data_IF_984825870526
#
_entry.id   IF_984825870526
#
_cell.length_a   1.000
_cell.length_b   1.000
_cell.length_c   1.000
_cell.angle_alpha   90.00
_cell.angle_beta   90.00
_cell.angle_gamma   90.00
#
_symmetry.space_group_name_H-M   'P 1'
#
loop_
_entity.id
_entity.type
_entity.pdbx_description
1 polymer ?
#
# COMPACT_ATOMS: atom_id res chain seq x y z
N UNK A 1 -26.48 18.38 62.56
CA UNK A 1 -26.00 19.71 61.79
C UNK A 1 -24.72 19.65 61.63
N UNK A 2 -24.33 20.05 60.62
CA UNK A 2 -24.24 19.98 59.29
C UNK A 2 -22.94 19.32 58.34
N UNK A 3 -24.00 19.54 57.34
CA UNK A 3 -23.34 19.44 55.85
C UNK A 3 -22.05 19.32 56.01
N UNK A 4 -21.76 18.28 54.72
CA UNK A 4 -22.06 18.27 54.00
C UNK A 4 -20.77 18.90 52.91
N UNK A 5 -19.93 18.29 51.97
CA UNK A 5 -19.03 18.61 50.95
C UNK A 5 -18.58 18.00 50.14
N UNK A 6 -19.14 16.46 49.60
CA UNK A 6 -19.18 15.94 48.00
C UNK A 6 -18.39 16.91 47.46
N UNK A 7 -17.20 16.55 47.21
CA UNK A 7 -16.91 17.13 45.61
C UNK A 7 -16.95 16.04 44.90
N UNK A 8 -17.31 16.29 43.71
CA UNK A 8 -17.15 15.66 42.93
C UNK A 8 -15.90 15.49 41.75
N UNK A 9 -15.28 13.98 42.25
CA UNK A 9 -13.82 14.05 41.24
C UNK A 9 -13.95 13.35 40.39
N UNK A 10 -14.74 13.53 39.50
CA UNK A 10 -15.16 12.03 38.59
C UNK A 10 -15.53 12.48 37.17
N UNK A 11 -15.38 13.59 36.99
CA UNK A 11 -15.67 14.35 35.39
C UNK A 11 -14.61 14.55 34.19
N UNK A 12 -13.46 14.35 34.79
CA UNK A 12 -12.19 14.80 33.66
C UNK A 12 -11.30 13.88 33.09
N UNK A 13 -11.85 12.40 33.25
CA UNK A 13 -11.51 11.45 32.31
C UNK A 13 -12.49 10.80 31.29
N UNK A 14 -13.44 11.44 31.34
CA UNK A 14 -14.57 11.04 30.23
C UNK A 14 -13.85 12.59 28.33
N UNK A 15 -13.09 13.24 28.49
CA UNK A 15 -12.34 14.20 27.53
C UNK A 15 -11.60 13.91 26.28
N UNK A 16 -10.74 13.17 26.85
CA UNK A 16 -9.39 12.63 25.76
C UNK A 16 -9.73 10.97 24.99
N UNK A 17 -10.60 10.93 24.68
CA UNK A 17 -10.78 9.93 23.46
C UNK A 17 -11.48 10.00 22.52
N UNK A 18 -11.25 11.59 21.76
CA UNK A 18 -11.78 11.76 20.17
C UNK A 18 -10.71 11.28 19.29
N UNK A 19 -9.50 10.84 19.65
CA UNK A 19 -8.66 10.56 18.83
C UNK A 19 -7.91 9.46 17.80
N UNK A 20 -8.48 8.62 18.96
CA UNK A 20 -8.41 7.18 18.11
C UNK A 20 -8.97 6.60 17.80
N UNK A 21 -10.72 6.81 17.76
CA UNK A 21 -11.36 6.63 16.42
C UNK A 21 -11.44 6.92 15.76
N UNK A 22 -11.19 8.07 15.12
CA UNK A 22 -10.59 8.79 14.17
C UNK A 22 -9.98 8.86 13.25
N UNK A 23 -8.61 8.36 13.61
CA UNK A 23 -7.72 7.73 12.92
C UNK A 23 -7.77 5.87 12.69
N UNK A 24 -8.52 5.40 13.58
CA UNK A 24 -8.42 3.72 13.09
C UNK A 24 -10.00 3.93 11.49
N UNK A 25 -11.09 5.27 11.79
CA UNK A 25 -11.68 5.22 10.95
C UNK A 25 -11.02 5.49 9.68
N UNK A 26 -10.03 6.35 9.63
CA UNK A 26 -9.16 7.04 8.34
C UNK A 26 -8.35 5.82 7.63
N UNK A 27 -7.55 4.97 8.53
CA UNK A 27 -7.03 3.99 8.04
C UNK A 27 -8.12 2.74 7.08
N UNK A 28 -9.16 2.32 7.95
CA UNK A 28 -10.07 1.33 7.56
C UNK A 28 -10.69 2.33 6.04
N UNK A 29 -10.88 3.27 5.83
CA UNK A 29 -11.22 3.72 4.42
C UNK A 29 -10.04 4.00 3.73
N UNK A 30 -9.05 4.30 3.93
CA UNK A 30 -7.75 4.09 2.71
C UNK A 30 -8.19 2.82 2.62
N UNK A 31 -7.63 1.80 3.64
CA UNK A 31 -7.87 0.13 3.04
C UNK A 31 -8.94 -0.33 2.08
N UNK A 32 -10.24 -0.28 2.77
CA UNK A 32 -11.24 -0.09 2.06
C UNK A 32 -11.14 0.33 0.20
N UNK A 33 -10.66 1.93 0.27
CA UNK A 33 -10.69 2.58 -0.90
C UNK A 33 -9.68 1.64 -1.65
N UNK A 34 -8.61 1.33 -1.36
CA UNK A 34 -7.56 0.47 -1.64
C UNK A 34 -7.94 -0.39 -2.31
N UNK A 35 -8.50 -1.26 -1.73
CA UNK A 35 -8.86 -2.25 -2.32
C UNK A 35 -10.35 -2.54 -3.19
N UNK A 36 -10.95 -1.37 -3.52
CA UNK A 36 -12.09 -1.38 -4.44
C UNK A 36 -11.34 -0.67 -5.74
N UNK A 37 -10.40 0.00 -5.37
CA UNK A 37 -9.37 0.53 -6.64
C UNK A 37 -8.92 -0.40 -7.06
N UNK A 38 -7.99 -1.56 -6.43
CA UNK A 38 -7.89 -2.49 -7.10
C UNK A 38 -8.45 -3.55 -7.84
N UNK A 39 -9.39 -3.74 -7.81
CA UNK A 39 -10.70 -4.48 -7.87
C UNK A 39 -11.32 -4.12 -9.13
N UNK A 40 -11.81 -2.86 -9.27
CA UNK A 40 -11.71 -1.89 -10.03
C UNK A 40 -10.58 -1.94 -11.59
N UNK A 41 -9.56 -1.94 -11.21
CA UNK A 41 -8.43 -1.56 -12.23
C UNK A 41 -7.83 -3.18 -12.51
N UNK A 42 -8.23 -4.32 -11.99
CA UNK A 42 -8.12 -5.77 -11.97
C UNK A 42 -9.34 -5.77 -13.41
N UNK A 43 -10.31 -5.60 -12.96
CA UNK A 43 -11.54 -5.40 -14.20
C UNK A 43 -11.66 -4.43 -15.02
N UNK A 44 -10.56 -3.70 -15.00
CA UNK A 44 -10.33 -2.83 -16.40
C UNK A 44 -11.85 -1.85 -15.80
N UNK A 45 -11.95 -1.43 -14.99
CA UNK A 45 -13.62 -0.84 -15.03
C UNK A 45 -14.56 -1.55 -15.34
N UNK A 46 -15.00 -2.77 -14.92
CA UNK A 46 -15.95 -2.96 -15.44
C UNK A 46 -16.72 -3.64 -14.16
N UNK A 47 -17.75 -3.14 -13.67
CA UNK A 47 -18.48 -3.61 -12.14
C UNK A 47 -18.85 -4.48 -12.34
N UNK A 48 -19.43 -5.48 -13.84
CA UNK A 48 -19.65 -6.76 -13.40
C UNK A 48 -18.89 -7.85 -13.09
N UNK A 49 -17.54 -7.67 -13.60
CA UNK A 49 -16.49 -8.16 -13.26
C UNK A 49 -15.82 -8.21 -11.86
N UNK A 50 -15.99 -6.60 -11.33
CA UNK A 50 -15.89 -6.88 -9.79
C UNK A 50 -16.97 -7.67 -9.23
N UNK A 51 -17.85 -7.58 -9.57
CA UNK A 51 -18.70 -7.91 -8.65
C UNK A 51 -18.70 -9.34 -8.62
N UNK A 52 -18.38 -10.21 -10.01
CA UNK A 52 -17.59 -11.49 -10.03
C UNK A 52 -17.09 -12.06 -9.28
N UNK A 53 -15.75 -11.21 -9.26
CA UNK A 53 -14.39 -11.64 -8.65
C UNK A 53 -14.88 -11.17 -7.11
N UNK A 54 -15.32 -10.10 -6.50
CA UNK A 54 -15.68 -9.96 -4.87
C UNK A 54 -16.32 -11.04 -4.49
N UNK A 55 -17.09 -11.53 -5.33
CA UNK A 55 -18.16 -12.94 -5.14
C UNK A 55 -17.54 -13.98 -4.29
N UNK A 56 -15.91 -14.37 -5.05
CA UNK A 56 -15.35 -15.51 -4.63
C UNK A 56 -13.81 -15.17 -3.79
N UNK A 57 -14.25 -13.71 -3.74
CA UNK A 57 -12.43 -13.42 -2.36
C UNK A 57 -13.42 -13.32 -0.56
N UNK A 58 -12.28 -13.89 0.19
CA UNK A 58 -12.46 -13.62 1.27
C UNK A 58 -11.67 -12.16 1.62
N UNK A 59 -12.50 -11.46 1.94
CA UNK A 59 -11.46 -9.94 2.30
C UNK A 59 -10.84 -9.92 3.47
N UNK A 60 -10.64 -11.43 3.98
CA UNK A 60 -9.98 -11.67 5.21
C UNK A 60 -8.35 -11.78 4.46
N UNK A 61 -7.94 -11.73 3.13
CA UNK A 61 -6.55 -12.02 2.46
C UNK A 61 -6.55 -10.44 1.88
N UNK A 62 -7.21 -9.29 2.67
CA UNK A 62 -6.81 -7.64 1.73
C UNK A 62 -5.22 -7.97 1.98
N UNK A 63 -4.49 -8.18 3.07
CA UNK A 63 -2.52 -7.88 3.27
C UNK A 63 -1.86 -8.62 2.02
N UNK A 64 -2.35 -10.30 1.57
CA UNK A 64 -1.81 -10.69 0.40
C UNK A 64 -2.02 -9.56 -0.66
N UNK A 65 -3.22 -9.25 -0.70
CA UNK A 65 -3.65 -8.39 -2.17
C UNK A 65 -2.52 -7.39 -2.41
N UNK A 66 -2.69 -6.35 -0.69
CA UNK A 66 -1.42 -5.37 -1.08
C UNK A 66 -0.46 -5.76 -1.57
N UNK A 67 0.37 -6.40 -0.82
CA UNK A 67 1.47 -7.00 -1.15
C UNK A 67 2.01 -7.70 -2.60
N UNK A 68 0.89 -8.19 -3.43
CA UNK A 68 1.41 -8.57 -4.41
C UNK A 68 1.21 -7.35 -5.43
N UNK A 69 0.05 -6.37 -5.05
CA UNK A 69 -0.36 -4.90 -6.18
C UNK A 69 1.59 -4.48 -5.65
N UNK A 70 2.25 -4.22 -4.77
CA UNK A 70 3.51 -3.88 -4.53
C UNK A 70 4.84 -4.19 -5.62
N UNK A 71 4.44 -5.64 -4.63
CA UNK A 71 5.57 -6.34 -5.61
C UNK A 71 5.71 -6.66 -7.22
N UNK A 72 4.03 -7.16 -7.47
CA UNK A 72 3.64 -7.09 -8.99
C UNK A 72 4.16 -5.52 -10.11
N UNK A 73 4.56 -4.80 -10.04
CA UNK A 73 4.96 -3.77 -10.60
C UNK A 73 6.44 -2.92 -9.96
N UNK A 74 7.67 -3.62 -9.94
CA UNK A 74 8.95 -3.07 -9.52
C UNK A 74 8.93 -1.64 -9.94
N UNK A 75 8.33 -1.20 -11.35
CA UNK A 75 8.58 0.17 -11.98
C UNK A 75 7.63 1.44 -11.57
N UNK A 76 6.76 1.24 -10.84
CA UNK A 76 5.68 2.00 -10.44
C UNK A 76 6.06 1.96 -8.52
N UNK A 77 6.61 0.72 -8.27
CA UNK A 77 6.59 0.76 -6.86
C UNK A 77 8.43 1.41 -6.28
N UNK A 78 9.21 1.14 -7.37
CA UNK A 78 9.95 1.99 -7.55
C UNK A 78 10.79 3.20 -7.42
N UNK A 79 9.05 3.99 -8.47
CA UNK A 79 9.40 5.32 -8.32
C UNK A 79 8.76 5.80 -6.78
N UNK A 80 7.87 5.26 -6.08
CA UNK A 80 7.23 5.71 -5.16
C UNK A 80 8.33 5.50 -4.08
N UNK A 81 9.05 4.25 -3.91
CA UNK A 81 10.39 4.19 -3.20
C UNK A 81 11.30 4.94 -2.93
N UNK A 82 11.59 5.66 -4.76
CA UNK A 82 12.47 6.49 -4.69
C UNK A 82 12.11 7.98 -4.09
N UNK A 83 10.61 8.27 -4.60
CA UNK A 83 10.33 9.60 -3.97
C UNK A 83 9.92 9.67 -2.10
N UNK A 84 9.47 8.66 -1.53
CA UNK A 84 9.43 8.52 -0.34
C UNK A 84 10.48 8.34 0.88
N UNK A 85 11.59 7.57 -0.10
CA UNK A 85 12.94 7.00 0.87
C UNK A 85 13.59 8.44 1.25
N UNK A 86 13.76 9.24 0.52
CA UNK A 86 14.92 10.73 1.05
C UNK A 86 13.58 11.80 1.73
N UNK A 87 12.50 11.55 1.74
CA UNK A 87 11.47 12.76 2.58
C UNK A 87 11.24 11.75 4.03
N UNK A 88 11.08 10.75 3.85
CA UNK A 88 11.36 9.82 5.21
C UNK A 88 12.87 9.88 5.88
N UNK A 89 13.75 9.94 5.38
CA UNK A 89 15.17 9.38 6.32
C UNK A 89 15.14 11.04 6.33
N UNK A 90 14.94 12.06 5.28
CA UNK A 90 15.37 13.94 6.28
C UNK A 90 14.01 13.62 7.47
N UNK A 91 13.54 13.42 7.95
CA UNK A 91 12.41 12.98 8.76
C UNK A 91 13.16 12.29 9.98
N UNK A 92 14.08 11.51 9.99
CA UNK A 92 14.56 10.54 10.71
C UNK A 92 16.07 11.08 11.07
N UNK A 93 16.67 11.33 10.27
CA UNK A 93 18.39 11.90 10.24
C UNK A 93 18.03 13.96 10.60
N UNK A 94 17.16 14.68 9.83
CA UNK A 94 16.82 15.42 10.65
C UNK A 94 16.01 16.12 10.99
N UNK A 95 16.04 15.68 12.46
CA UNK A 95 13.97 16.27 13.09
C UNK A 95 14.31 17.80 13.23
N UNK A 96 13.11 18.42 12.57
CA UNK A 96 12.83 19.47 12.17
C UNK A 96 12.06 20.65 12.88
N UNK A 97 12.13 19.40 13.79
CA UNK A 97 10.92 20.89 15.41
C UNK A 97 12.13 21.01 16.18
N UNK A 98 11.88 22.46 16.66
CA UNK A 98 12.38 22.58 17.85
C UNK A 98 12.58 22.32 19.16
N UNK A 99 11.23 22.02 19.05
CA UNK A 99 10.57 21.09 20.40
C UNK A 99 11.36 19.33 20.24
N UNK A 100 12.48 18.91 20.91
CA UNK A 100 12.69 17.76 20.54
C UNK A 100 11.79 16.76 20.58
N UNK A 101 11.35 16.63 19.57
CA UNK A 101 10.15 15.91 19.53
C UNK A 101 10.58 14.56 19.25
N UNK A 102 10.98 13.37 20.25
CA UNK A 102 10.46 12.01 20.21
C UNK A 102 10.79 11.40 19.13
N UNK A 103 11.85 11.10 18.13
CA UNK A 103 11.79 10.24 17.00
C UNK A 103 11.21 9.08 17.43
N UNK A 104 9.92 9.20 16.39
CA UNK A 104 8.63 8.30 16.83
C UNK A 104 9.16 6.67 15.98
N UNK A 105 9.34 6.10 16.92
CA UNK A 105 9.26 4.30 16.12
C UNK A 105 8.51 4.26 15.03
N UNK A 106 7.90 4.55 14.45
CA UNK A 106 7.01 4.61 13.16
C UNK A 106 8.06 5.24 11.85
N UNK A 107 8.19 5.82 12.83
CA UNK A 107 9.64 7.00 11.51
C UNK A 107 10.97 5.78 11.13
N UNK A 108 11.45 5.35 12.15
CA UNK A 108 12.32 4.86 12.25
C UNK A 108 12.08 3.20 11.49
N UNK A 109 10.97 2.51 11.94
CA UNK A 109 10.63 1.53 11.12
C UNK A 109 10.35 1.46 9.96
N UNK A 110 9.64 2.62 9.41
CA UNK A 110 9.16 3.05 8.12
C UNK A 110 10.34 3.41 7.29
N UNK A 111 11.56 3.72 7.77
CA UNK A 111 12.88 4.06 7.12
C UNK A 111 13.80 2.75 7.07
N UNK A 112 13.52 1.84 7.86
CA UNK A 112 14.29 0.86 7.72
C UNK A 112 13.55 0.13 6.72
N UNK A 113 12.35 -0.10 7.03
CA UNK A 113 11.10 -0.56 5.62
C UNK A 113 11.41 -0.30 4.37
N UNK A 114 11.29 0.91 3.81
CA UNK A 114 12.08 1.52 2.76
C UNK A 114 13.17 1.11 2.39
N UNK A 115 14.70 1.23 3.14
CA UNK A 115 15.49 0.87 2.80
C UNK A 115 15.57 -0.66 2.23
N UNK A 116 15.52 -1.26 3.43
CA UNK A 116 14.98 -3.04 3.22
C UNK A 116 14.78 -3.38 2.06
N UNK A 117 13.54 -2.93 1.30
CA UNK A 117 12.70 -2.56 -0.20
C UNK A 117 13.35 -2.16 -0.83
N UNK A 118 14.01 -0.76 -0.61
CA UNK A 118 14.86 -0.88 -2.13
C UNK A 118 16.06 -1.35 -2.10
N UNK A 119 16.60 -1.93 -1.31
CA UNK A 119 17.73 -3.31 -1.54
C UNK A 119 16.95 -4.33 -2.08
N UNK A 120 16.02 -4.86 -1.71
CA UNK A 120 15.33 -6.18 -2.07
C UNK A 120 15.14 -5.56 -3.38
N UNK A 121 14.72 -4.69 -3.81
CA UNK A 121 13.97 -4.58 -5.27
C UNK A 121 15.23 -4.16 -6.24
N UNK A 122 16.57 -3.96 -5.48
CA UNK A 122 17.76 -3.86 -6.48
C UNK A 122 18.10 -5.39 -6.67
N UNK A 123 18.48 -5.77 -5.68
CA UNK A 123 18.75 -6.75 -5.91
C UNK A 123 18.35 -8.12 -6.58
N UNK A 124 16.99 -8.36 -6.62
CA UNK A 124 15.97 -9.22 -6.93
C UNK A 124 15.38 -9.11 -8.42
N UNK A 125 15.40 -7.50 -8.75
CA UNK A 125 14.81 -7.04 -9.94
C UNK A 125 15.90 -6.54 -10.99
N UNK A 126 17.11 -6.62 -10.45
CA UNK A 126 18.40 -6.26 -10.98
C UNK A 126 18.23 -4.46 -11.03
N UNK A 127 17.59 -3.24 -10.55
CA UNK A 127 16.64 -2.49 -10.68
C UNK A 127 17.81 -1.35 -9.88
N UNK A 128 18.53 -1.07 -10.70
CA UNK A 128 20.09 -0.32 -9.84
C UNK A 128 18.88 1.70 -9.46
N UNK A 129 18.12 1.42 -10.50
CA UNK A 129 17.69 2.79 -10.75
C UNK A 129 16.91 3.58 -9.45
N UNK A 130 15.97 2.63 -8.94
CA UNK A 130 15.24 2.84 -7.70
C UNK A 130 16.44 3.65 -6.75
N UNK A 131 17.66 2.99 -6.37
CA UNK A 131 18.30 3.57 -5.49
C UNK A 131 18.95 5.54 -6.29
N UNK A 132 19.44 5.07 -7.27
CA UNK A 132 19.97 5.81 -8.00
C UNK A 132 19.13 7.02 -8.30
N UNK A 133 17.73 6.92 -8.40
CA UNK A 133 16.53 7.74 -8.43
C UNK A 133 16.66 8.40 -6.77
N UNK A 134 16.26 7.44 -6.11
CA UNK A 134 16.11 8.16 -4.53
C UNK A 134 17.30 8.87 -4.12
N UNK A 135 18.81 8.21 -4.45
CA UNK A 135 19.69 9.61 -4.02
C UNK A 135 20.13 10.89 -4.82
N UNK A 136 19.06 10.74 -6.58
CA UNK A 136 18.90 12.06 -6.75
C UNK A 136 17.99 13.04 -6.17
N UNK A 137 16.88 12.21 -6.04
CA UNK A 137 15.70 12.82 -5.28
C UNK A 137 15.89 13.67 -3.77
N UNK A 138 16.67 12.96 -3.29
CA UNK A 138 17.33 12.70 -1.78
C UNK A 138 18.27 14.15 -2.10
N UNK A 139 19.38 14.25 -3.08
CA UNK A 139 20.28 15.13 -3.23
C UNK A 139 19.44 16.59 -3.95
N UNK A 140 18.42 16.23 -4.50
CA UNK A 140 17.48 17.82 -5.26
C UNK A 140 17.12 18.46 -3.48
N UNK A 141 16.36 17.23 -2.60
CA UNK A 141 16.07 17.96 -1.64
C UNK A 141 16.65 18.53 -0.69
N UNK A 142 18.19 18.10 -0.36
CA UNK A 142 19.21 18.57 0.44
C UNK A 142 19.94 19.54 -0.21
N UNK A 143 19.91 19.78 -1.32
CA UNK A 143 20.62 20.81 -1.87
C UNK A 143 19.44 21.93 -1.95
N UNK A 144 17.98 22.01 -2.44
CA UNK A 144 17.09 23.05 -2.56
C UNK A 144 17.04 23.45 -0.23
N UNK A 145 16.95 22.60 0.27
CA UNK A 145 17.17 22.86 1.93
C UNK A 145 18.45 23.75 2.05
N UNK A 146 19.70 23.33 1.49
CA UNK A 146 20.82 23.88 1.98
C UNK A 146 21.10 25.46 1.41
N UNK A 147 21.05 25.25 0.05
CA UNK A 147 20.21 27.20 -0.73
C UNK A 147 19.60 27.51 -0.34
N UNK A 148 18.22 27.53 0.15
CA UNK A 148 17.23 28.19 1.10
C UNK A 148 16.96 28.39 2.74
N UNK A 149 18.03 28.24 3.43
CA UNK A 149 18.14 28.26 4.63
C UNK A 149 17.46 29.24 5.22
N UNK A 150 16.50 30.43 4.73
CA UNK A 150 15.48 31.53 5.26
C UNK A 150 14.86 31.58 4.30
N UNK A 151 13.39 31.38 4.36
CA UNK A 151 12.39 31.46 3.47
C UNK A 151 11.41 30.31 3.46
N UNK A 152 10.79 30.80 2.73
CA UNK A 152 9.14 30.31 2.66
C UNK A 152 9.23 28.77 2.12
N UNK A 153 10.15 28.08 1.45
CA UNK A 153 10.87 26.57 1.11
C UNK A 153 10.90 25.54 2.62
N UNK A 154 11.62 26.50 3.46
CA UNK A 154 11.56 25.72 4.46
C UNK A 154 10.25 25.05 5.54
N UNK A 155 9.10 26.18 5.69
CA UNK A 155 7.86 25.78 5.89
C UNK A 155 7.29 25.16 4.98
N UNK A 156 7.53 25.24 3.45
CA UNK A 156 7.08 24.05 2.72
C UNK A 156 7.35 22.80 3.02
N UNK A 157 8.52 22.62 3.15
CA UNK A 157 8.96 21.15 3.53
C UNK A 157 8.79 20.63 4.80
N UNK A 158 8.33 21.50 6.11
CA UNK A 158 8.20 21.35 6.85
C UNK A 158 6.53 20.86 7.03
N UNK A 159 5.53 21.65 6.09
CA UNK A 159 4.54 21.27 6.10
C UNK A 159 4.50 20.04 4.66
N UNK A 160 5.27 19.67 4.40
CA UNK A 160 5.32 18.23 3.41
C UNK A 160 5.89 16.60 4.35
N UNK A 161 6.83 17.16 5.17
CA UNK A 161 7.21 16.30 6.32
C UNK A 161 6.28 16.06 6.98
N UNK A 162 5.03 16.67 7.41
CA UNK A 162 3.91 16.53 8.49
C UNK A 162 2.75 15.93 7.18
N UNK A 163 2.99 15.90 6.17
CA UNK A 163 1.83 14.96 5.15
C UNK A 163 2.65 13.96 4.68
N UNK A 164 3.51 13.31 4.79
CA UNK A 164 4.05 11.99 4.41
C UNK A 164 3.74 10.86 4.60
N UNK A 165 2.66 10.84 5.30
CA UNK A 165 1.68 9.76 5.74
C UNK A 165 0.81 9.82 4.62
N UNK A 166 -0.12 10.75 4.33
CA UNK A 166 -1.33 11.69 3.00
C UNK A 166 -0.44 10.99 1.78
N UNK A 167 0.95 11.36 2.00
CA UNK A 167 1.64 11.06 0.43
C UNK A 167 1.62 9.71 -0.30
N UNK A 168 2.05 9.17 1.07
CA UNK A 168 2.07 7.79 1.27
C UNK A 168 0.88 7.18 0.90
N UNK A 169 -0.05 7.15 1.43
CA UNK A 169 -1.26 6.78 1.11
C UNK A 169 -1.72 6.69 -0.32
N UNK A 170 -1.79 7.91 -0.55
CA UNK A 170 -1.95 8.56 -1.93
C UNK A 170 -1.31 8.04 -2.93
N UNK A 171 0.36 7.96 -2.69
CA UNK A 171 1.06 7.23 -4.10
C UNK A 171 -0.01 5.49 -3.79
N UNK A 172 -0.04 5.04 -3.00
CA UNK A 172 -0.23 3.90 -3.00
C UNK A 172 -1.76 3.53 -3.44
N UNK A 173 -2.40 4.48 -3.45
CA UNK A 173 -3.97 4.53 -3.95
C UNK A 173 -3.92 4.81 -5.61
N UNK A 174 -2.82 5.74 -6.03
CA UNK A 174 -2.81 5.82 -7.18
C UNK A 174 -1.89 4.46 -7.88
N UNK A 175 -1.12 3.98 -7.03
CA UNK A 175 -0.45 2.67 -7.48
C UNK A 175 -2.32 0.99 -7.51
N UNK A 176 -2.36 1.00 -6.60
CA UNK A 176 -3.80 0.23 -6.93
C UNK A 176 -4.62 0.68 -8.12
N UNK A 177 -4.90 2.18 -8.39
CA UNK A 177 -5.74 2.32 -9.17
C UNK A 177 -5.28 2.25 -10.66
N UNK A 178 -3.89 2.30 -11.19
CA UNK A 178 -3.32 1.92 -11.93
C UNK A 178 -2.44 0.72 -12.72
N UNK A 179 -2.23 -0.16 -11.33
CA UNK A 179 -1.66 -1.19 -11.53
C UNK A 179 -3.02 -2.12 -11.98
N UNK A 180 -3.01 -3.03 -13.32
CA UNK A 180 -4.16 -3.88 -13.65
C UNK A 180 -3.80 -4.83 -14.04
N UNK A 181 -2.49 -5.05 -13.75
CA UNK A 181 -2.05 -6.40 -13.47
C UNK A 181 -2.29 -7.25 -11.91
N UNK A 182 -3.32 -8.68 -12.40
CA UNK A 182 -4.02 -9.43 -10.79
C UNK A 182 -3.06 -9.44 -9.71
N UNK A 183 -2.92 -9.51 -8.39
CA UNK A 183 -1.57 -10.32 -7.64
C UNK A 183 -1.55 -12.00 -7.42
N UNK A 184 -2.10 -12.19 -8.72
CA UNK A 184 -2.20 -13.44 -8.68
C UNK A 184 -1.37 -14.01 -9.57
N UNK A 185 -0.38 -15.37 -9.37
CA UNK A 185 0.73 -15.38 -11.02
C UNK A 185 -0.42 -15.90 -11.73
N UNK A 186 -0.03 -15.68 -13.01
CA UNK A 186 -0.71 -16.16 -14.66
C UNK A 186 -0.18 -17.76 -14.50
N UNK A 187 -1.65 -18.67 -14.87
CA UNK A 187 -1.24 -19.96 -14.78
C UNK A 187 -1.74 -20.42 -16.16
N UNK A 188 -1.01 -21.43 -16.86
CA UNK A 188 -1.28 -22.36 -17.97
C UNK A 188 -1.95 -23.26 -17.39
N UNK A 189 -3.40 -23.43 -17.37
CA UNK A 189 -4.52 -24.46 -16.90
C UNK A 189 -4.49 -25.52 -17.80
N UNK A 190 -4.28 -27.03 -17.91
CA UNK A 190 -4.71 -27.91 -19.10
C UNK A 190 -5.56 -28.85 -18.59
N UNK A 191 -6.48 -28.96 -19.73
CA UNK A 191 -7.99 -29.24 -19.49
C UNK A 191 -8.42 -30.37 -20.51
N UNK A 192 -9.40 -30.76 -20.10
CA UNK A 192 -10.08 -31.65 -21.17
C UNK A 192 -10.41 -31.24 -22.15
N UNK A 193 -10.83 -30.22 -22.47
CA UNK A 193 -11.21 -29.14 -23.75
C UNK A 193 -10.02 -28.03 -24.34
N UNK A 194 -9.31 -28.51 -23.91
CA UNK A 194 -8.04 -27.62 -24.29
C UNK A 194 -7.11 -27.03 -23.04
N UNK A 195 -6.59 -25.52 -23.43
CA UNK A 195 -5.88 -25.01 -22.63
C UNK A 195 -6.34 -23.63 -22.23
N UNK A 196 -6.15 -23.31 -20.89
CA UNK A 196 -6.78 -22.08 -20.72
C UNK A 196 -5.62 -21.74 -19.57
N UNK A 197 -5.48 -20.07 -20.18
CA UNK A 197 -4.91 -19.43 -19.33
C UNK A 197 -5.18 -17.94 -19.40
N UNK A 198 -4.92 -18.03 -17.77
CA UNK A 198 -5.20 -17.09 -17.01
C UNK A 198 -4.91 -17.06 -15.69
N UNK A 199 -5.81 -16.03 -14.66
CA UNK A 199 -5.64 -15.79 -13.35
C UNK A 199 -5.97 -16.70 -12.07
N UNK A 200 -5.79 -17.26 -11.78
CA UNK A 200 -6.57 -18.21 -10.95
C UNK A 200 -6.91 -17.83 -9.37
N UNK A 201 -7.88 -16.86 -9.62
CA UNK A 201 -9.12 -15.95 -8.27
C UNK A 201 -8.84 -17.09 -7.22
N UNK A 202 -9.36 -18.06 -7.55
CA UNK A 202 -9.67 -19.25 -6.12
C UNK A 202 -9.95 -20.84 -6.75
N UNK A 203 -9.22 -21.11 -5.63
CA UNK A 203 -9.47 -22.42 -5.89
C UNK A 203 -9.88 -23.69 -4.27
N UNK A 204 -11.40 -23.95 -4.77
CA UNK A 204 -11.86 -24.66 -3.83
C UNK A 204 -12.15 -26.14 -4.18
N UNK A 205 -12.50 -26.57 -3.04
CA UNK A 205 -12.26 -28.08 -3.80
C UNK A 205 -13.60 -28.49 -4.36
N UNK A 206 -13.38 -28.76 -5.93
CA UNK A 206 -13.81 -28.76 -7.13
C UNK A 206 -14.29 -27.83 -7.90
N UNK A 207 -13.77 -27.05 -7.80
CA UNK A 207 -14.34 -26.07 -9.22
C UNK A 207 -12.87 -24.70 -9.01
N UNK A 208 -11.97 -24.18 -9.94
CA UNK A 208 -11.11 -22.81 -9.57
C UNK A 208 -12.07 -21.69 -10.98
N UNK A 209 -12.13 -21.00 -9.97
CA UNK A 209 -12.15 -19.64 -10.39
C UNK A 209 -10.77 -19.15 -11.16
N UNK A 210 -11.36 -18.85 -12.32
CA UNK A 210 -9.91 -18.11 -13.25
C UNK A 210 -10.41 -17.08 -14.25
N UNK A 211 -9.43 -15.77 -14.21
CA UNK A 211 -9.74 -15.02 -14.66
C UNK A 211 -9.06 -14.87 -15.85
N UNK A 212 -9.30 -14.43 -17.05
CA UNK A 212 -8.82 -14.92 -18.31
C UNK A 212 -8.48 -13.76 -18.55
N UNK A 213 -7.52 -13.46 -19.99
CA UNK A 213 -7.31 -12.04 -20.26
C UNK A 213 -8.03 -11.33 -20.81
N UNK A 214 -8.95 -12.03 -21.33
CA UNK A 214 -10.39 -11.04 -22.03
C UNK A 214 -11.67 -10.59 -20.46
N UNK A 215 -10.42 -10.88 -19.35
CA UNK A 215 -11.21 -10.40 -18.09
C UNK A 215 -13.00 -10.81 -17.95
N UNK A 216 -12.64 -12.63 -17.90
CA UNK A 216 -13.96 -13.11 -18.04
C UNK A 216 -13.62 -13.92 -16.70
N UNK A 217 -14.48 -14.18 -15.73
CA UNK A 217 -14.42 -15.21 -14.89
C UNK A 217 -14.95 -16.32 -15.28
N UNK A 218 -14.45 -17.38 -15.37
CA UNK A 218 -14.52 -18.72 -15.64
C UNK A 218 -14.24 -19.98 -14.62
N UNK A 219 -15.15 -20.52 -14.30
CA UNK A 219 -15.90 -21.76 -13.50
C UNK A 219 -15.16 -23.02 -14.34
N UNK A 220 -14.30 -23.71 -13.94
CA UNK A 220 -13.28 -24.46 -14.46
C UNK A 220 -13.45 -25.81 -13.08
N UNK A 221 -14.28 -27.22 -13.74
CA UNK A 221 -14.49 -28.40 -12.67
C UNK A 221 -12.99 -28.80 -12.60
N UNK A 222 -12.55 -29.14 -11.24
CA UNK A 222 -11.28 -29.65 -10.94
C UNK A 222 -10.93 -31.01 -11.40
N UNK A 223 -12.00 -31.44 -11.94
CA UNK A 223 -11.77 -33.10 -12.11
C UNK A 223 -11.89 -32.69 -13.68
N UNK A 224 -11.58 -31.99 -14.84
CA UNK A 224 -11.57 -31.69 -15.87
C UNK A 224 -9.78 -31.05 -15.53
N UNK A 225 -9.33 -30.79 -14.84
CA UNK A 225 -7.64 -30.09 -15.06
C UNK A 225 -6.86 -31.08 -14.54
N UNK A 226 -5.84 -31.44 -15.62
CA UNK A 226 -4.97 -32.24 -15.78
C UNK A 226 -3.42 -31.73 -14.92
N UNK A 227 -3.42 -30.30 -15.09
CA UNK A 227 -1.69 -30.16 -15.08
C UNK A 227 -2.08 -28.57 -14.66
N UNK A 228 -1.67 -27.56 -13.87
CA UNK A 228 -1.06 -26.59 -14.15
C UNK A 228 0.34 -26.30 -13.55
N UNK A 229 0.79 -24.91 -14.24
CA UNK A 229 2.18 -24.76 -14.33
C UNK A 229 2.14 -22.65 -15.12
N UNK A 230 3.03 -22.15 -13.80
CA UNK A 230 3.01 -20.82 -13.42
C UNK A 230 3.47 -20.70 -15.24
N UNK A 231 3.13 -19.54 -15.58
CA UNK A 231 3.55 -18.65 -16.88
C UNK A 231 4.55 -17.75 -15.85
N UNK A 232 6.17 -17.89 -16.36
CA UNK A 232 7.16 -17.01 -16.40
C UNK A 232 7.07 -15.80 -17.48
#
# INVERSE_FOLDING_TARGET
MDADADTPRDERDAQDRPDVSVRLGTTAAVVVLFLVLRLLAVAHWDWHVVAAIADTFDFSDAFPIAFGTVVGQPLLTGILIAVLLPLVLMRVLWPMDKHRGTITVSSVLGSVTLITMAISMTVTFGNPWTVVGAAAVGAAVIGMRLWWRTGVVHDTLLRLSRRVGVLTATGLLILAAVNDVPWMGEERIHTDTGVVEGYVLDAQPGFLHVLTHDREVVIIPDADVHSRELVD
#
